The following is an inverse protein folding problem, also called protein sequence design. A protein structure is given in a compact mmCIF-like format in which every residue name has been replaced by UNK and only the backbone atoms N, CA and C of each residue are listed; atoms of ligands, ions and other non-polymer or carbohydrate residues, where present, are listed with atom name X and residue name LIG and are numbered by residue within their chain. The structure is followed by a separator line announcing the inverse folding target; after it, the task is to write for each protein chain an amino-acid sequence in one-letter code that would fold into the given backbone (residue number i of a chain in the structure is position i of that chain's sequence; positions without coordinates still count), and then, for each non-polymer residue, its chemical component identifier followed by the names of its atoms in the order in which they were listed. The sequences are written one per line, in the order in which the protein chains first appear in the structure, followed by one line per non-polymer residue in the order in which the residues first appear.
data_IF_013499152153
#
_entry.id   IF_013499152153
#
_cell.length_a   1.000
_cell.length_b   1.000
_cell.length_c   1.000
_cell.angle_alpha   90.00
_cell.angle_beta   90.00
_cell.angle_gamma   90.00
#
_symmetry.space_group_name_H-M   'P 1'
#
loop_
_entity.id
_entity.type
_entity.pdbx_description
1 polymer ?
#
# COMPACT_ATOMS: atom_id res chain seq x y z
N UNK A 1 12.23 -4.59 -11.64
CA UNK A 1 10.98 -4.79 -11.43
C UNK A 1 9.71 -5.38 -12.91
N UNK A 2 9.07 -6.26 -12.96
CA UNK A 2 8.47 -6.71 -14.14
C UNK A 2 6.86 -6.34 -13.65
N UNK A 3 6.01 -6.04 -14.30
CA UNK A 3 4.35 -6.17 -14.48
C UNK A 3 3.96 -6.41 -14.73
N UNK A 4 2.70 -6.37 -15.15
CA UNK A 4 1.64 -7.42 -15.81
C UNK A 4 0.64 -6.73 -16.75
N UNK A 5 0.62 -5.24 -16.41
CA UNK A 5 0.64 -4.34 -17.72
C UNK A 5 1.56 -3.55 -17.96
N UNK A 6 1.55 -3.02 -19.31
CA UNK A 6 2.07 -1.81 -20.07
C UNK A 6 2.22 -0.46 -19.41
N UNK A 7 1.29 -0.12 -18.66
CA UNK A 7 1.27 0.71 -18.11
C UNK A 7 2.25 1.81 -17.58
N UNK A 8 2.85 0.89 -16.82
CA UNK A 8 4.79 1.01 -15.91
C UNK A 8 5.19 1.87 -17.02
N UNK A 9 5.23 1.82 -18.12
CA UNK A 9 6.43 2.41 -18.80
C UNK A 9 7.02 3.75 -18.38
N UNK A 10 6.40 4.78 -17.83
CA UNK A 10 7.13 5.87 -16.60
C UNK A 10 7.24 5.25 -15.29
N UNK A 11 9.09 5.50 -15.41
CA UNK A 11 9.38 5.36 -13.90
C UNK A 11 8.23 6.21 -12.81
N UNK A 12 7.56 6.04 -12.35
CA UNK A 12 6.95 5.82 -10.79
C UNK A 12 7.89 5.86 -9.65
N UNK A 13 9.34 5.72 -10.04
CA UNK A 13 10.57 5.45 -8.65
C UNK A 13 11.19 6.87 -9.19
N UNK A 14 10.61 7.72 -8.35
CA UNK A 14 10.76 9.19 -8.02
C UNK A 14 11.61 8.77 -6.74
N UNK A 15 13.33 8.83 -7.21
CA UNK A 15 14.24 8.52 -6.33
C UNK A 15 14.88 9.52 -5.22
N UNK A 16 13.33 10.93 -6.16
CA UNK A 16 13.74 12.10 -5.12
C UNK A 16 13.11 12.29 -3.73
N UNK A 17 12.14 11.48 -3.65
CA UNK A 17 11.64 11.08 -2.35
C UNK A 17 12.35 11.25 -0.98
N UNK A 18 12.72 12.15 -0.16
CA UNK A 18 13.46 12.19 0.88
C UNK A 18 12.36 12.28 1.71
N UNK A 19 11.03 12.39 1.85
CA UNK A 19 9.86 13.09 1.87
C UNK A 19 9.38 12.49 3.95
N UNK A 20 9.91 11.31 3.68
CA UNK A 20 9.78 10.23 4.98
C UNK A 20 10.86 10.72 6.00
N UNK A 21 12.00 11.47 5.35
CA UNK A 21 12.91 10.88 6.20
C UNK A 21 13.16 11.56 8.18
N UNK A 22 12.13 12.79 7.61
CA UNK A 22 12.13 13.18 8.83
C UNK A 22 10.79 13.66 9.65
N UNK A 23 9.86 12.14 8.67
CA UNK A 23 7.89 12.53 9.22
C UNK A 23 8.39 11.59 10.86
N UNK A 24 7.32 12.03 11.46
CA UNK A 24 6.37 11.59 12.34
C UNK A 24 5.22 10.37 11.98
N UNK A 25 5.39 9.78 12.48
CA UNK A 25 3.93 8.48 12.41
C UNK A 25 3.00 9.09 11.83
N UNK A 26 2.24 8.66 10.43
CA UNK A 26 0.91 9.08 10.41
C UNK A 26 0.06 8.99 11.20
N UNK A 27 -1.21 10.00 10.82
CA UNK A 27 -2.48 9.42 12.12
C UNK A 27 -2.76 8.00 11.47
N UNK A 28 -2.96 7.88 10.44
CA UNK A 28 -3.94 6.62 9.64
C UNK A 28 -2.64 5.52 10.20
N UNK A 29 -1.66 5.47 10.18
CA UNK A 29 -0.48 4.15 11.03
C UNK A 29 -0.55 4.19 12.57
N UNK A 30 -0.42 5.41 12.70
CA UNK A 30 -1.01 5.40 14.57
C UNK A 30 -2.82 4.52 14.62
N UNK A 31 -4.08 4.75 13.85
CA UNK A 31 -5.09 4.54 14.12
C UNK A 31 -4.74 2.88 14.31
N UNK A 32 -4.11 2.20 13.01
CA UNK A 32 -3.96 0.83 13.33
C UNK A 32 -3.19 0.44 14.37
N UNK A 33 -2.24 1.12 14.26
CA UNK A 33 -1.17 0.91 15.74
C UNK A 33 -2.35 0.27 17.31
N UNK A 34 -3.07 1.69 17.25
CA UNK A 34 -4.25 1.75 18.27
C UNK A 34 -4.97 0.60 17.73
N UNK A 35 -5.20 0.04 17.22
CA UNK A 35 -6.37 -0.76 16.63
C UNK A 35 -5.63 -2.20 17.15
N UNK A 36 -4.41 -2.57 17.04
CA UNK A 36 -3.69 -3.88 17.17
C UNK A 36 -3.53 -4.00 18.64
N UNK A 37 -3.14 -2.69 19.10
CA UNK A 37 -2.87 -2.73 21.04
C UNK A 37 -3.97 -2.99 21.87
N UNK A 38 -5.35 -2.54 21.38
CA UNK A 38 -6.69 -2.56 22.14
C UNK A 38 -7.34 -3.71 21.66
N UNK A 39 -6.71 -4.60 20.70
CA UNK A 39 -7.07 -5.99 20.17
C UNK A 39 -6.77 -6.88 20.76
N UNK A 40 -6.80 -7.22 21.99
CA UNK A 40 -6.40 -8.38 23.35
C UNK A 40 -6.54 -9.44 22.98
N UNK A 41 -7.86 -9.99 21.94
CA UNK A 41 -7.89 -10.98 21.25
C UNK A 41 -7.32 -11.31 20.28
N UNK A 42 -6.91 -10.40 19.26
CA UNK A 42 -6.69 -10.75 18.18
C UNK A 42 -4.78 -11.00 18.27
N UNK A 43 -4.60 -12.27 18.32
CA UNK A 43 -2.85 -12.41 18.64
C UNK A 43 -2.52 -12.59 17.28
N UNK A 44 -1.52 -11.39 16.35
CA UNK A 44 -0.77 -11.34 15.10
C UNK A 44 0.25 -12.00 15.31
N UNK A 45 0.78 -13.57 14.43
CA UNK A 45 2.12 -13.72 14.57
C UNK A 45 2.90 -13.35 13.39
N UNK A 46 2.07 -13.21 12.29
CA UNK A 46 2.73 -12.62 11.19
C UNK A 46 2.00 -11.52 10.46
N UNK A 47 3.03 -10.15 10.30
CA UNK A 47 2.28 -8.71 9.70
C UNK A 47 3.42 -8.71 8.12
N UNK A 48 2.41 -8.80 7.34
CA UNK A 48 2.78 -8.31 5.99
C UNK A 48 2.92 -6.39 5.90
N UNK A 49 3.48 -5.12 6.22
CA UNK A 49 3.37 -4.32 6.12
C UNK A 49 3.64 -3.06 4.54
N UNK A 50 2.76 -2.68 3.98
CA UNK A 50 2.84 -2.41 2.73
C UNK A 50 2.96 -0.77 2.89
N UNK A 51 4.56 -0.55 2.06
CA UNK A 51 4.49 1.11 2.49
C UNK A 51 5.16 1.39 3.98
N UNK A 52 5.97 1.14 4.26
CA UNK A 52 6.91 0.80 5.49
C UNK A 52 7.10 2.44 6.07
N UNK A 53 7.34 3.32 5.71
CA UNK A 53 7.79 4.57 5.69
C UNK A 53 9.12 4.73 6.27
N UNK A 54 8.88 5.10 7.35
CA UNK A 54 10.24 5.48 8.76
C UNK A 54 10.12 4.38 9.36
N UNK A 55 9.18 3.61 9.01
CA UNK A 55 9.40 1.74 10.24
C UNK A 55 9.18 2.24 11.55
N UNK A 56 8.00 3.28 11.96
CA UNK A 56 7.59 3.46 13.18
C UNK A 56 6.78 2.44 13.49
N UNK A 57 6.18 1.74 12.82
CA UNK A 57 5.15 0.62 12.66
C UNK A 57 5.50 -0.21 13.48
N UNK A 58 6.84 -1.19 13.17
CA UNK A 58 7.43 -1.92 13.75
C UNK A 58 7.85 -1.63 15.12
N UNK A 59 8.57 -0.71 15.60
CA UNK A 59 8.67 -0.08 16.34
C UNK A 59 7.57 -0.21 17.64
N UNK A 60 6.49 -0.28 17.19
CA UNK A 60 5.56 -0.09 18.12
C UNK A 60 4.64 -1.72 18.95
N UNK A 61 5.00 -2.72 17.45
CA UNK A 61 4.39 -3.88 17.35
C UNK A 61 4.83 -4.74 18.27
N UNK A 62 4.50 -5.70 18.85
CA UNK A 62 4.98 -7.16 19.74
C UNK A 62 6.18 -7.58 19.06
N UNK A 63 7.58 -7.43 19.72
CA UNK A 63 8.91 -8.32 18.96
C UNK A 63 8.39 -10.01 18.77
N UNK A 64 7.51 -10.10 19.48
CA UNK A 64 6.86 -11.83 19.40
C UNK A 64 6.18 -12.14 17.58
N UNK A 65 5.88 -10.86 17.14
CA UNK A 65 5.36 -10.81 15.69
C UNK A 65 6.29 -10.44 14.62
N UNK A 66 6.02 -11.66 13.85
CA UNK A 66 7.44 -11.27 12.47
C UNK A 66 6.47 -10.30 11.74
N UNK A 67 7.53 -9.23 11.53
CA UNK A 67 6.95 -8.39 10.49
C UNK A 67 7.49 -8.45 8.96
N UNK A 68 6.84 -8.57 7.68
CA UNK A 68 7.67 -8.57 6.58
C UNK A 68 7.09 -7.53 6.03
N UNK A 69 8.08 -6.32 6.23
CA UNK A 69 7.79 -5.29 5.03
C UNK A 69 8.46 -5.02 4.06
N UNK A 70 7.51 -3.88 3.08
CA UNK A 70 8.15 -3.73 1.39
C UNK A 70 7.64 -2.06 1.01
N UNK A 71 8.65 -1.52 0.31
CA UNK A 71 8.21 -0.42 0.15
C UNK A 71 9.46 0.09 -1.29
N UNK A 72 8.92 0.74 -1.65
CA UNK A 72 9.63 0.88 -3.16
C UNK A 72 10.35 2.31 -3.41
N UNK A 73 11.19 2.48 -1.89
CA UNK A 73 12.08 3.38 -1.71
C UNK A 73 13.70 2.70 -0.86
N UNK A 74 14.63 2.84 -1.65
CA UNK A 74 15.77 1.79 -0.84
C UNK A 74 16.14 2.58 0.10
N UNK A 75 16.17 4.11 0.50
CA UNK A 75 16.55 4.80 1.60
C UNK A 75 15.42 4.29 3.13
N UNK A 76 14.35 3.88 2.84
CA UNK A 76 13.49 3.59 3.39
C UNK A 76 13.72 2.07 4.42
N UNK A 77 14.48 1.26 3.59
CA UNK A 77 14.68 -0.11 3.40
C UNK A 77 16.42 -0.01 4.66
N UNK A 78 17.47 1.10 4.15
CA UNK A 78 18.64 1.05 4.81
C UNK A 78 18.33 2.04 6.34
N UNK A 79 17.28 2.74 6.11
CA UNK A 79 16.56 3.04 7.80
C UNK A 79 16.04 1.77 8.48
N UNK A 80 15.42 0.64 7.99
CA UNK A 80 14.62 0.11 8.30
C UNK A 80 15.64 -1.09 8.96
N UNK A 81 16.43 -1.52 8.17
CA UNK A 81 17.69 -2.26 8.59
C UNK A 81 18.32 -1.92 9.86
N UNK A 82 18.51 -0.46 10.03
CA UNK A 82 19.77 0.39 11.33
C UNK A 82 18.90 0.15 12.55
N UNK A 83 17.47 0.00 12.00
CA UNK A 83 16.84 -0.45 13.47
C UNK A 83 17.08 -1.82 14.50
N UNK A 84 18.09 -2.85 13.69
CA UNK A 84 18.38 -3.99 14.06
C UNK A 84 16.97 -4.83 14.70
N UNK A 85 16.30 -4.80 14.02
CA UNK A 85 15.17 -5.93 14.83
C UNK A 85 14.87 -7.23 14.19
N UNK A 86 15.45 -8.22 15.35
CA UNK A 86 15.60 -9.57 14.32
C UNK A 86 13.96 -10.05 14.09
N UNK A 87 12.66 -9.91 14.14
CA UNK A 87 11.59 -9.65 13.66
C UNK A 87 11.07 -9.11 12.52
N UNK A 88 11.96 -8.06 12.05
CA UNK A 88 11.50 -7.23 11.03
C UNK A 88 12.20 -7.36 9.51
N UNK A 89 11.78 -8.28 8.60
CA UNK A 89 12.29 -8.53 7.72
C UNK A 89 11.96 -7.53 6.52
N UNK A 90 12.43 -6.96 5.62
CA UNK A 90 12.25 -5.21 4.68
C UNK A 90 12.97 -5.50 3.40
N UNK A 91 11.85 -5.86 2.36
CA UNK A 91 12.32 -5.77 0.73
C UNK A 91 11.69 -4.71 -0.09
N UNK A 92 12.71 -4.47 -0.72
CA UNK A 92 12.67 -3.00 -1.60
C UNK A 92 12.01 -4.28 -2.56
N UNK A 93 10.31 -3.90 -2.62
CA UNK A 93 9.46 -4.24 -3.81
C UNK A 93 8.29 -3.57 -3.86
N UNK A 94 7.97 -3.11 -5.10
CA UNK A 94 6.33 -2.60 -5.46
C UNK A 94 5.11 -3.49 -5.24
N UNK A 95 4.21 -3.37 -4.49
CA UNK A 95 3.27 -3.93 -4.30
C UNK A 95 2.12 -4.36 -5.44
N UNK A 96 2.62 -3.96 -6.93
CA UNK A 96 2.11 -4.28 -8.15
C UNK A 96 2.80 -4.95 -8.99
N UNK A 97 4.47 -5.22 -8.60
CA UNK A 97 5.03 -5.57 -9.21
C UNK A 97 4.61 -7.41 -9.39
N UNK A 98 5.64 -8.04 -10.31
CA UNK A 98 5.19 -9.81 -10.81
C UNK A 98 6.52 -10.47 -9.22
N UNK A 99 7.35 -9.49 -9.01
CA UNK A 99 8.27 -10.12 -7.89
C UNK A 99 7.80 -9.82 -6.18
N UNK A 100 6.60 -8.99 -6.16
CA UNK A 100 5.80 -8.94 -5.06
C UNK A 100 4.67 -10.36 -4.57
N UNK A 101 4.24 -10.78 -6.06
CA UNK A 101 3.64 -12.26 -5.86
C UNK A 101 4.64 -13.45 -5.69
N UNK A 102 5.63 -13.26 -6.15
CA UNK A 102 7.21 -13.99 -5.86
C UNK A 102 7.22 -14.03 -4.62
N UNK A 103 7.40 -12.75 -3.74
CA UNK A 103 7.33 -12.95 -2.30
C UNK A 103 6.44 -13.07 -1.99
N UNK A 104 5.75 -13.10 -1.83
CA UNK A 104 4.00 -13.73 -1.19
C UNK A 104 3.74 -15.36 -1.25
N UNK A 105 4.37 -15.80 -2.55
CA UNK A 105 4.43 -17.21 -2.50
C UNK A 105 4.22 -18.13 -1.84
N UNK A 106 5.01 -17.93 -0.31
CA UNK A 106 5.34 -18.81 0.30
C UNK A 106 5.03 -18.42 1.87
N UNK A 107 4.16 -17.74 1.43
CA UNK A 107 4.35 -16.29 2.90
C UNK A 107 2.77 -16.54 3.30
N UNK A 108 2.14 -16.59 4.31
CA UNK A 108 0.60 -16.67 4.78
C UNK A 108 1.14 -15.61 6.17
N UNK A 109 -0.43 -14.57 5.75
CA UNK A 109 -0.14 -13.43 6.85
C UNK A 109 -1.57 -13.55 8.00
N UNK A 110 -1.23 -13.27 9.35
CA UNK A 110 -2.42 -12.96 10.28
C UNK A 110 -3.29 -11.37 9.94
N UNK A 111 -1.74 -10.67 9.64
CA UNK A 111 -2.70 -9.19 9.12
C UNK A 111 -1.95 -8.93 8.16
N UNK A 112 -2.44 -8.04 7.18
CA UNK A 112 -2.16 -7.41 6.05
C UNK A 112 -2.24 -5.93 6.59
N UNK A 113 -1.05 -4.68 6.32
CA UNK A 113 -1.50 -3.28 6.40
C UNK A 113 -0.93 -2.66 5.24
N UNK A 114 -1.57 -1.87 5.19
CA UNK A 114 -1.96 -1.19 3.49
C UNK A 114 -2.48 0.13 3.82
N UNK A 115 -2.15 1.24 4.62
CA UNK A 115 -3.06 2.45 4.21
C UNK A 115 -3.76 3.55 3.46
N UNK A 116 -2.48 2.82 2.75
CA UNK A 116 -2.93 3.56 0.97
C UNK A 116 -3.26 2.37 0.35
N UNK A 117 -4.47 1.92 0.20
CA UNK A 117 -4.40 0.28 -0.37
C UNK A 117 -4.31 0.78 -1.81
N UNK A 118 -4.90 1.39 -2.87
CA UNK A 118 -4.97 1.49 -3.95
C UNK A 118 -3.62 2.76 -5.03
N UNK A 119 -2.92 3.36 -3.80
CA UNK A 119 -1.73 4.47 -3.70
C UNK A 119 -1.07 3.73 -5.15
N UNK A 120 -0.28 4.78 -6.21
CA UNK A 120 0.19 4.50 -7.14
C UNK A 120 -0.08 3.35 -8.36
N UNK A 121 -1.54 2.78 -8.20
CA UNK A 121 -2.27 1.73 -9.07
C UNK A 121 -1.99 2.93 -10.36
N UNK A 122 -1.50 1.91 -11.74
CA UNK A 122 -1.52 2.76 -12.57
C UNK A 122 -2.51 2.47 -13.84
N UNK A 123 -3.37 1.44 -13.36
CA UNK A 123 -4.88 0.93 -14.12
C UNK A 123 -5.57 0.04 -12.93
N UNK A 124 -6.56 -0.35 -13.39
CA UNK A 124 -7.65 -1.62 -12.61
C UNK A 124 -7.08 -2.59 -12.34
N UNK A 125 -6.58 -2.75 -13.63
CA UNK A 125 -5.61 -4.60 -14.19
C UNK A 125 -4.35 -4.80 -13.00
N UNK A 126 -3.61 -3.79 -12.88
CA UNK A 126 -2.53 -4.03 -11.58
C UNK A 126 -3.03 -3.75 -10.03
N UNK A 127 -4.43 -3.30 -9.76
CA UNK A 127 -4.97 -3.01 -8.51
C UNK A 127 -5.22 -4.64 -8.39
N UNK A 128 -6.07 -4.97 -9.40
CA UNK A 128 -6.53 -6.38 -8.90
C UNK A 128 -5.92 -7.81 -8.90
N UNK A 129 -4.62 -7.55 -9.45
CA UNK A 129 -3.36 -8.18 -9.77
C UNK A 129 -3.07 -8.16 -8.26
N UNK A 130 -2.82 -6.87 -7.68
CA UNK A 130 -2.25 -6.40 -6.14
C UNK A 130 -2.94 -7.34 -5.34
N UNK A 131 -4.42 -6.92 -5.23
CA UNK A 131 -5.73 -7.53 -4.21
C UNK A 131 -5.90 -8.88 -4.58
N UNK A 132 -5.51 -9.49 -5.82
CA UNK A 132 -5.28 -10.88 -5.72
C UNK A 132 -4.42 -11.97 -5.16
N UNK A 133 -3.15 -11.08 -4.84
CA UNK A 133 -1.85 -11.88 -4.51
C UNK A 133 -2.21 -11.88 -3.09
N UNK A 134 -2.41 -10.41 -2.59
CA UNK A 134 -3.02 -10.03 -1.13
C UNK A 134 -3.37 -11.21 -0.24
N UNK A 135 -4.59 -11.03 -1.24
CA UNK A 135 -5.95 -11.70 -0.19
C UNK A 135 -5.63 -13.40 -0.58
N UNK A 136 -4.79 -14.13 -1.39
CA UNK A 136 -3.96 -15.13 -1.78
C UNK A 136 -3.33 -15.60 -0.76
N UNK A 137 -2.57 -14.42 0.05
CA UNK A 137 -1.20 -14.50 1.15
C UNK A 137 -2.07 -14.55 2.18
N UNK A 138 -3.16 -14.00 3.02
CA UNK A 138 -4.13 -14.08 3.97
C UNK A 138 -4.53 -15.34 4.71
N UNK A 139 -3.80 -15.52 5.90
CA UNK A 139 -4.26 -17.05 6.42
C UNK A 139 -5.95 -17.39 6.98
N UNK A 140 -6.68 -18.20 7.05
CA UNK A 140 -7.84 -18.58 7.41
C UNK A 140 -8.72 -17.52 8.03
N UNK A 141 -7.96 -16.96 9.02
CA UNK A 141 -8.74 -15.58 9.66
C UNK A 141 -7.97 -14.43 9.87
N UNK A 142 -7.47 -14.34 8.28
CA UNK A 142 -6.54 -13.24 7.91
C UNK A 142 -7.07 -12.36 8.10
N UNK A 143 -6.75 -10.89 8.38
CA UNK A 143 -7.14 -9.79 8.06
C UNK A 143 -6.28 -8.58 7.08
N UNK A 144 -7.25 -7.99 6.32
CA UNK A 144 -6.09 -6.54 5.43
C UNK A 144 -6.67 -5.54 5.91
N UNK A 145 -5.99 -4.76 6.72
CA UNK A 145 -6.45 -3.34 7.39
C UNK A 145 -6.05 -2.01 6.47
N UNK A 146 -6.69 -0.91 5.96
CA UNK A 146 -6.64 0.31 5.09
C UNK A 146 -7.19 1.24 6.05
N UNK A 147 -6.62 2.44 5.46
CA UNK A 147 -7.25 3.72 6.06
C UNK A 147 -8.23 4.28 5.15
N UNK A 148 -9.81 4.90 5.94
CA UNK A 148 -10.53 5.62 5.72
C UNK A 148 -9.51 6.93 4.60
N UNK A 149 -9.35 7.51 5.25
CA UNK A 149 -8.53 8.49 4.71
C UNK A 149 -7.30 8.60 3.61
N UNK A 150 -6.74 6.91 3.93
CA UNK A 150 -5.72 6.94 3.31
C UNK A 150 -6.23 6.00 1.65
N UNK A 151 -7.27 5.73 1.80
CA UNK A 151 -8.21 5.65 0.19
C UNK A 151 -8.36 6.29 -0.82
N UNK A 152 -8.43 7.55 -0.03
CA UNK A 152 -8.79 8.82 -1.08
C UNK A 152 -7.56 9.50 -1.50
N UNK A 153 -6.52 8.70 -1.30
CA UNK A 153 -4.80 9.33 -1.62
C UNK A 153 -5.19 9.59 -2.96
N UNK A 154 -4.39 10.26 -3.40
CA UNK A 154 -4.21 10.72 -4.83
C UNK A 154 -2.86 11.51 -5.02
N UNK A 155 -2.19 11.12 -6.37
CA UNK A 155 -0.85 11.71 -6.79
C UNK A 155 -1.33 12.89 -7.40
N UNK A 156 -1.19 14.30 -7.28
CA UNK A 156 -1.43 15.28 -8.53
C UNK A 156 -0.02 14.92 -9.22
N UNK A 157 -0.85 14.61 -10.63
CA UNK A 157 0.39 14.65 -11.60
C UNK A 157 0.54 16.58 -11.97
N UNK A 158 1.36 16.68 -12.01
CA UNK A 158 1.97 18.10 -12.35
C UNK A 158 1.89 17.92 -14.24
N UNK A 159 1.00 19.14 -14.39
CA UNK A 159 0.94 19.19 -16.55
C UNK A 159 2.75 18.90 -16.61
N UNK A 160 2.80 18.49 -17.36
CA UNK A 160 3.77 18.45 -18.31
C UNK A 160 3.98 19.43 -19.11
N UNK A 161 4.20 20.87 -18.79
CA UNK A 161 4.22 22.23 -19.84
C UNK A 161 5.32 21.92 -20.96
N UNK A 162 4.50 20.90 -21.87
CA UNK A 162 5.72 21.15 -23.43
C UNK A 162 5.59 22.09 -23.56
N UNK A 163 6.32 23.19 -23.63
CA UNK A 163 6.14 24.56 -24.51
C UNK A 163 6.48 24.30 -26.28
N UNK A 164 5.85 23.71 -26.69
CA UNK A 164 5.94 23.79 -28.04
C UNK A 164 5.16 25.13 -28.54
N UNK A 165 5.97 26.01 -29.42
CA UNK A 165 5.54 27.14 -29.42
C UNK A 165 4.62 27.32 -31.33
N UNK A 166 3.94 25.95 -31.59
CA UNK A 166 3.86 25.91 -33.01
C UNK A 166 1.97 25.51 -32.23
N UNK A 167 1.47 25.68 -31.52
CA UNK A 167 0.15 25.89 -31.63
C UNK A 167 -0.65 26.24 -30.75
N UNK A 168 -0.93 27.67 -30.97
CA UNK A 168 -1.56 28.93 -30.43
C UNK A 168 -2.98 29.01 -30.34
N UNK A 169 -3.70 28.03 -31.14
CA UNK A 169 -5.18 27.81 -31.33
C UNK A 169 -5.85 26.41 -31.26
N UNK A 170 -7.04 26.18 -29.78
CA UNK A 170 -7.00 24.61 -29.94
C UNK A 170 -6.52 24.14 -28.48
N UNK A 171 -6.38 24.90 -27.38
CA UNK A 171 -6.15 24.22 -26.12
C UNK A 171 -7.75 23.44 -25.55
N UNK A 172 -8.21 22.43 -25.79
CA UNK A 172 -8.75 21.15 -24.88
C UNK A 172 -7.59 20.66 -24.24
N UNK A 173 -7.44 20.97 -23.25
CA UNK A 173 -7.45 20.45 -22.10
C UNK A 173 -7.52 19.20 -21.79
N UNK A 174 -7.30 18.24 -22.34
CA UNK A 174 -7.70 16.63 -22.52
C UNK A 174 -6.81 16.85 -20.90
N UNK A 175 -7.43 17.01 -19.78
CA UNK A 175 -7.41 16.83 -18.28
C UNK A 175 -7.56 14.82 -18.27
N UNK A 176 -6.00 14.91 -18.21
CA UNK A 176 -5.31 13.01 -18.35
C UNK A 176 -5.99 12.68 -16.69
N UNK A 177 -7.18 12.51 -16.09
CA UNK A 177 -7.77 12.43 -14.92
C UNK A 177 -6.86 11.31 -14.63
N UNK A 178 -5.58 10.88 -14.22
CA UNK A 178 -4.64 10.28 -13.60
C UNK A 178 -4.79 9.89 -12.21
N UNK A 179 -5.30 11.00 -11.42
CA UNK A 179 -5.71 11.42 -10.27
C UNK A 179 -7.13 10.45 -9.48
N UNK A 180 -8.05 10.03 -10.21
CA UNK A 180 -9.25 8.89 -10.19
C UNK A 180 -8.87 7.51 -9.88
N UNK A 181 -7.58 7.17 -10.43
CA UNK A 181 -7.02 5.64 -10.43
C UNK A 181 -6.58 4.96 -9.44
N UNK A 182 -6.47 6.15 -8.54
CA UNK A 182 -5.69 6.11 -7.62
C UNK A 182 -6.50 6.36 -6.17
N UNK A 183 -8.01 6.33 -5.95
CA UNK A 183 -8.42 6.72 -5.03
C UNK A 183 -9.57 5.41 -4.79
N UNK A 184 -9.71 4.69 -4.10
CA UNK A 184 -10.57 3.85 -3.98
C UNK A 184 -11.78 4.33 -2.76
N UNK A 185 -12.72 3.74 -3.29
CA UNK A 185 -14.08 4.32 -2.85
C UNK A 185 -14.98 2.97 -1.71
N UNK A 186 -15.32 3.14 -0.62
CA UNK A 186 -15.90 1.92 -0.03
C UNK A 186 -16.99 1.42 -1.17
N UNK A 187 -17.63 1.71 -1.78
CA UNK A 187 -18.07 0.33 -2.69
C UNK A 187 -17.07 -0.27 -3.57
N UNK A 188 -16.73 0.53 -4.35
CA UNK A 188 -15.48 -0.95 -4.46
C UNK A 188 -14.79 -1.60 -3.82
N UNK A 189 -14.51 -1.38 -2.70
CA UNK A 189 -14.01 -2.01 -1.80
C UNK A 189 -15.28 -3.50 -1.25
N UNK A 190 -16.79 -2.63 -1.04
CA UNK A 190 -17.31 -3.68 -0.91
C UNK A 190 -17.88 -4.85 -2.04
N UNK A 191 -17.79 -4.19 -3.17
CA UNK A 191 -17.97 -5.18 -4.06
C UNK A 191 -16.58 -6.28 -4.48
N UNK A 192 -15.00 -5.69 -4.20
CA UNK A 192 -14.04 -7.15 -3.90
C UNK A 192 -14.28 -7.29 -2.74
N UNK A 193 -14.72 -7.28 -1.82
CA UNK A 193 -15.12 -8.07 -0.34
C UNK A 193 -16.18 -9.24 -1.11
N UNK A 194 -16.92 -8.80 -1.59
CA UNK A 194 -17.93 -9.73 -2.38
C UNK A 194 -17.31 -10.74 -3.64
N UNK A 195 -16.42 -10.38 -4.18
CA UNK A 195 -15.65 -11.44 -5.12
C UNK A 195 -15.10 -12.27 -4.45
N UNK A 196 -14.01 -11.58 -3.58
CA UNK A 196 -13.08 -12.63 -2.51
C UNK A 196 -13.90 -13.16 -1.56
N UNK A 197 -14.88 -13.13 -1.44
CA UNK A 197 -16.33 -13.62 -0.49
C UNK A 197 -15.29 -12.90 1.18
N UNK A 198 -14.61 -12.32 1.36
CA UNK A 198 -13.90 -11.52 2.26
C UNK A 198 -15.32 -10.67 3.29
N UNK A 199 -15.51 -10.88 4.78
CA UNK A 199 -16.29 -10.29 5.70
C UNK A 199 -15.39 -8.91 5.97
N UNK A 200 -16.41 -7.69 5.50
CA UNK A 200 -15.87 -6.25 5.07
C UNK A 200 -16.48 -5.43 6.45
N UNK A 201 -15.83 -5.17 7.07
CA UNK A 201 -16.34 -3.76 8.21
C UNK A 201 -15.56 -2.79 8.23
N UNK A 202 -16.23 -1.26 8.61
CA UNK A 202 -15.14 0.03 9.14
C UNK A 202 -15.96 0.41 10.12
N UNK A 203 -15.09 1.87 10.50
CA UNK A 203 -15.38 2.44 11.56
C UNK A 203 -15.23 3.69 10.60
N UNK A 204 -14.95 5.25 11.73
CA UNK A 204 -15.04 6.55 10.99
C UNK A 204 -13.27 6.56 10.40
N UNK A 205 -12.04 5.94 10.60
CA UNK A 205 -10.92 5.73 10.02
C UNK A 205 -10.56 4.64 9.36
N UNK A 206 -10.60 3.74 10.14
CA UNK A 206 -10.22 2.38 9.40
C UNK A 206 -11.08 1.17 8.53
N UNK A 207 -11.05 0.28 7.24
CA UNK A 207 -11.93 -0.77 7.37
C UNK A 207 -10.83 -1.85 6.81
N UNK A 208 -11.85 -2.64 7.31
CA UNK A 208 -10.91 -4.19 7.31
C UNK A 208 -11.52 -5.37 6.14
N UNK A 209 -11.30 -5.93 6.18
CA UNK A 209 -11.33 -6.94 5.25
C UNK A 209 -11.36 -8.61 5.99
N UNK A 210 -11.57 -9.32 6.52
CA UNK A 210 -11.56 -10.42 7.06
C UNK A 210 -12.46 -11.48 6.03
N UNK A 211 -10.83 -13.06 6.09
CA UNK A 211 -10.79 -14.26 5.22
C UNK A 211 -12.10 -14.63 6.15
#
# INVERSE_FOLDING_TARGET
MSYICNCYKDNFFDKKYSYWEDRKITNDEMDVINFISNSEKLKFKSILHIGIGNSYFCKKIDNNCSITGITISAKEIDKAKALNLSNYHVYLCDKYSIEFKSLLKTKKFDLIVDTNLKSYSCCQESFDYMMKNVIESMNNDGMLITSINGMKWFKKLKPKLSFSFKKLFHFKLKEINGNELNILTIDELKELSQIYKLRMSFDDKLCYLKK
#
